data_IF_627989034335
#
_entry.id   IF_627989034335
#
_cell.length_a   1.000
_cell.length_b   1.000
_cell.length_c   1.000
_cell.angle_alpha   90.00
_cell.angle_beta   90.00
_cell.angle_gamma   90.00
#
_symmetry.space_group_name_H-M   'P 1'
#
loop_
_entity.id
_entity.type
_entity.pdbx_description
1 polymer ?
#
# COMPACT_ATOMS: atom_id res chain seq x y z
N UNK A 1 -3.98 -14.41 -33.29
CA UNK A 1 -4.07 -13.59 -32.24
C UNK A 1 -4.58 -12.10 -32.77
N UNK A 2 -5.67 -11.78 -32.39
CA UNK A 2 -5.88 -10.25 -32.88
C UNK A 2 -5.74 -9.16 -32.20
N UNK A 3 -4.73 -8.67 -32.65
CA UNK A 3 -3.97 -7.14 -32.33
C UNK A 3 -4.50 -6.37 -31.41
N UNK A 4 -4.35 -6.64 -30.17
CA UNK A 4 -5.14 -6.03 -29.19
C UNK A 4 -4.66 -4.21 -28.52
N UNK A 5 -3.35 -3.89 -29.66
CA UNK A 5 -3.60 -2.61 -29.27
C UNK A 5 -2.83 -1.89 -31.19
N UNK A 6 -2.81 -0.78 -31.30
CA UNK A 6 -2.56 -0.14 -32.35
C UNK A 6 -1.07 0.78 -32.63
N UNK A 7 -1.04 1.33 -31.29
CA UNK A 7 -0.28 2.71 -30.10
C UNK A 7 -0.05 2.01 -28.94
N UNK A 8 1.42 2.59 -28.38
CA UNK A 8 1.31 2.65 -26.99
C UNK A 8 2.17 4.21 -26.39
N UNK A 9 1.67 4.35 -25.37
CA UNK A 9 2.23 5.43 -24.38
C UNK A 9 3.21 5.01 -23.32
N UNK A 10 4.48 5.31 -23.32
CA UNK A 10 4.86 5.79 -21.31
C UNK A 10 4.76 6.72 -21.19
N UNK A 11 3.94 6.42 -19.75
CA UNK A 11 3.76 7.46 -18.88
C UNK A 11 5.39 7.49 -17.95
N UNK A 12 5.70 8.92 -17.78
CA UNK A 12 6.56 8.52 -17.09
C UNK A 12 7.04 9.83 -16.78
N UNK A 13 8.23 10.42 -15.90
CA UNK A 13 8.82 11.43 -15.99
C UNK A 13 10.04 11.75 -16.08
N UNK A 14 10.78 12.94 -15.88
CA UNK A 14 12.46 13.29 -16.13
C UNK A 14 12.74 12.13 -15.03
N UNK A 15 14.22 11.51 -15.34
CA UNK A 15 14.90 10.88 -14.68
C UNK A 15 14.17 9.12 -13.93
N UNK A 16 13.02 8.84 -14.44
CA UNK A 16 12.31 7.91 -14.13
C UNK A 16 13.04 6.52 -14.61
N UNK A 17 14.29 6.64 -15.24
CA UNK A 17 14.67 5.41 -16.56
C UNK A 17 14.36 5.39 -17.83
N UNK A 18 12.71 5.97 -18.41
CA UNK A 18 12.17 6.34 -19.09
C UNK A 18 12.81 6.10 -20.48
N UNK A 19 14.06 6.85 -20.14
CA UNK A 19 15.37 6.37 -21.59
C UNK A 19 15.63 5.26 -21.69
N UNK A 20 16.00 4.27 -20.31
CA UNK A 20 16.14 2.89 -20.93
C UNK A 20 15.41 2.26 -21.23
N UNK A 21 13.85 2.62 -20.56
CA UNK A 21 13.00 1.70 -20.95
C UNK A 21 12.83 1.82 -22.52
N UNK A 22 12.91 2.51 -23.06
CA UNK A 22 12.75 3.26 -24.57
C UNK A 22 13.99 2.43 -25.54
N UNK A 23 14.69 1.99 -24.73
CA UNK A 23 15.81 1.38 -25.94
C UNK A 23 16.08 0.20 -25.82
N UNK A 24 15.12 -0.57 -24.29
CA UNK A 24 14.58 -2.15 -23.97
C UNK A 24 13.48 -2.15 -25.30
N UNK A 25 12.44 -1.36 -25.16
CA UNK A 25 11.75 -1.55 -26.23
C UNK A 25 12.13 -1.50 -27.18
N UNK A 26 12.31 -0.27 -28.04
CA UNK A 26 13.40 -0.51 -29.62
C UNK A 26 14.76 -1.84 -30.00
N UNK A 27 14.47 -2.30 -28.95
CA UNK A 27 15.32 -3.78 -29.38
C UNK A 27 14.35 -5.11 -29.46
N UNK A 28 13.16 -4.66 -29.24
CA UNK A 28 12.34 -5.84 -29.59
C UNK A 28 11.79 -5.95 -31.39
N UNK A 29 12.18 -6.64 -32.06
CA UNK A 29 11.23 -6.28 -33.38
C UNK A 29 10.08 -6.21 -33.34
N UNK A 30 9.10 -5.57 -34.41
CA UNK A 30 7.52 -4.82 -33.86
C UNK A 30 7.67 -3.92 -32.86
N UNK A 31 8.28 -3.39 -31.80
CA UNK A 31 8.15 -1.87 -30.87
C UNK A 31 9.02 -0.55 -31.59
N UNK A 32 8.67 0.11 -31.73
CA UNK A 32 9.37 1.78 -32.00
C UNK A 32 8.86 2.57 -30.98
N UNK A 33 9.56 3.31 -29.82
CA UNK A 33 9.24 4.07 -28.91
C UNK A 33 10.09 5.17 -29.75
N UNK A 34 9.23 6.25 -29.99
CA UNK A 34 9.50 8.16 -30.89
C UNK A 34 9.79 8.57 -29.69
N UNK A 35 10.69 8.07 -28.66
CA UNK A 35 11.12 9.72 -27.50
C UNK A 35 9.73 10.24 -27.30
N UNK A 36 10.10 11.66 -26.67
CA UNK A 36 9.30 12.38 -26.24
C UNK A 36 8.64 12.94 -27.67
N UNK A 37 7.76 12.79 -28.21
CA UNK A 37 6.66 13.44 -29.42
C UNK A 37 6.01 14.46 -29.31
N UNK A 38 5.45 14.80 -27.75
CA UNK A 38 4.35 15.62 -27.30
C UNK A 38 5.74 16.58 -26.16
N UNK A 39 6.05 16.53 -26.27
CA UNK A 39 7.33 17.79 -25.71
C UNK A 39 7.32 18.93 -26.10
N UNK A 40 6.74 19.90 -25.42
CA UNK A 40 6.48 21.47 -25.98
C UNK A 40 7.55 22.02 -26.66
N UNK A 41 9.09 21.70 -26.09
CA UNK A 41 10.29 22.32 -26.70
C UNK A 41 11.10 21.31 -27.76
N UNK A 42 10.60 20.60 -28.21
CA UNK A 42 11.55 19.72 -29.19
C UNK A 42 10.29 18.66 -29.70
N UNK A 43 10.49 18.25 -30.79
CA UNK A 43 9.98 16.30 -31.74
C UNK A 43 10.43 15.50 -31.39
N UNK A 44 10.08 14.25 -30.55
CA UNK A 44 10.76 13.03 -30.47
C UNK A 44 12.25 13.13 -29.55
N UNK A 45 13.18 13.82 -30.20
CA UNK A 45 14.52 13.76 -29.73
C UNK A 45 15.27 14.99 -29.65
N UNK A 46 15.85 15.11 -29.02
CA UNK A 46 16.81 16.84 -28.54
C UNK A 46 17.28 17.18 -30.36
N UNK A 47 17.43 18.40 -30.79
CA UNK A 47 17.47 18.27 -32.21
C UNK A 47 16.53 18.06 -33.92
N UNK A 48 16.01 16.85 -33.04
CA UNK A 48 14.85 16.29 -34.26
C UNK A 48 14.42 17.89 -35.05
N UNK A 49 14.23 17.55 -36.15
CA UNK A 49 12.98 18.57 -37.18
C UNK A 49 12.09 17.86 -37.55
N UNK A 50 12.07 16.27 -37.09
CA UNK A 50 10.40 15.92 -37.92
C UNK A 50 10.54 14.29 -37.47
N UNK A 51 9.26 14.02 -37.01
CA UNK A 51 8.65 12.89 -36.60
C UNK A 51 7.41 12.29 -37.76
N UNK A 52 8.27 10.92 -38.45
CA UNK A 52 7.03 10.70 -39.41
C UNK A 52 6.81 11.18 -40.30
N UNK A 53 7.55 12.39 -40.65
CA UNK A 53 7.35 13.66 -41.82
C UNK A 53 6.50 14.22 -41.23
N UNK A 54 6.65 14.51 -40.66
CA UNK A 54 5.32 15.69 -39.49
C UNK A 54 6.46 16.77 -38.72
N UNK A 55 6.36 18.00 -38.97
CA UNK A 55 7.83 18.95 -38.49
C UNK A 55 7.09 19.31 -36.73
N UNK A 56 7.89 19.79 -35.95
CA UNK A 56 7.11 20.40 -35.02
C UNK A 56 6.30 21.23 -35.12
N UNK A 57 6.21 22.33 -36.23
CA UNK A 57 5.54 23.56 -36.63
C UNK A 57 4.07 22.82 -36.44
N UNK A 58 4.11 21.65 -37.64
CA UNK A 58 2.99 21.09 -37.78
C UNK A 58 1.89 20.17 -36.41
N UNK A 59 2.99 20.10 -35.61
CA UNK A 59 2.57 19.40 -34.25
C UNK A 59 2.03 19.95 -33.71
N UNK A 60 2.72 21.27 -33.40
CA UNK A 60 2.82 22.12 -32.54
C UNK A 60 0.87 22.84 -32.95
N UNK A 61 1.01 23.12 -33.85
CA UNK A 61 -0.58 23.45 -34.43
C UNK A 61 -2.26 22.80 -34.45
N UNK A 62 -1.29 21.28 -34.75
CA UNK A 62 -2.41 20.20 -34.31
C UNK A 62 -1.66 18.78 -34.22
N UNK A 63 -1.54 18.64 -32.64
CA UNK A 63 -0.95 17.23 -32.06
C UNK A 63 -1.62 16.28 -32.38
N UNK A 64 -3.02 16.11 -32.99
CA UNK A 64 -3.63 14.92 -33.08
C UNK A 64 -3.20 14.37 -34.65
N UNK A 65 -2.85 15.28 -35.50
CA UNK A 65 -1.94 14.53 -36.93
C UNK A 65 -0.94 13.73 -36.23
N UNK A 66 -0.17 14.10 -35.19
CA UNK A 66 1.10 13.17 -34.93
C UNK A 66 0.51 12.01 -34.38
N UNK A 67 -0.48 11.80 -33.14
CA UNK A 67 -1.23 10.68 -32.37
C UNK A 67 -1.89 9.79 -33.56
N UNK A 68 -2.51 10.08 -34.57
CA UNK A 68 -3.20 9.46 -35.62
C UNK A 68 -1.86 8.84 -36.68
N UNK A 69 -1.03 9.54 -36.85
CA UNK A 69 0.55 9.23 -37.19
C UNK A 69 1.02 8.08 -36.97
N UNK A 70 1.08 7.90 -35.71
CA UNK A 70 1.45 7.09 -35.31
C UNK A 70 0.84 5.61 -34.51
N UNK A 71 -0.61 5.58 -34.91
CA UNK A 71 -1.97 4.71 -34.20
C UNK A 71 -1.63 3.99 -35.90
N UNK A 72 -1.65 4.95 -37.61
CA UNK A 72 -2.07 3.95 -38.85
C UNK A 72 -0.60 3.56 -38.92
N UNK A 73 0.55 4.12 -38.62
CA UNK A 73 1.97 3.69 -39.48
C UNK A 73 2.74 3.28 -38.31
N UNK A 74 3.35 1.92 -38.46
CA UNK A 74 4.78 0.99 -38.35
C UNK A 74 4.21 -0.04 -39.26
N UNK A 75 5.02 -0.77 -40.29
CA UNK A 75 4.84 -1.50 -41.06
C UNK A 75 5.36 -2.81 -40.45
N UNK A 76 6.01 -2.94 -39.60
CA UNK A 76 6.34 -3.96 -38.75
C UNK A 76 6.12 -4.50 -37.63
N UNK A 77 4.76 -3.78 -36.95
CA UNK A 77 4.81 -3.54 -35.68
C UNK A 77 3.84 -2.34 -34.78
N UNK A 78 3.81 -1.82 -33.72
CA UNK A 78 2.96 -0.74 -33.04
C UNK A 78 4.52 0.23 -32.75
N UNK A 79 3.48 1.54 -32.75
CA UNK A 79 4.56 2.72 -32.60
C UNK A 79 4.09 3.26 -30.98
N UNK A 80 4.89 3.96 -30.54
CA UNK A 80 4.59 4.28 -29.13
C UNK A 80 5.50 5.43 -28.76
N UNK A 81 5.12 6.53 -27.97
CA UNK A 81 5.83 7.22 -27.36
C UNK A 81 6.21 7.35 -25.58
N UNK A 82 6.79 8.50 -25.50
CA UNK A 82 7.19 8.40 -23.86
C UNK A 82 6.16 10.21 -23.60
N UNK A 83 4.97 10.40 -23.05
CA UNK A 83 4.53 11.15 -22.26
C UNK A 83 4.73 11.65 -20.68
N UNK A 84 5.06 12.62 -20.34
CA UNK A 84 5.18 13.64 -19.34
C UNK A 84 4.52 13.85 -18.81
N UNK A 85 4.03 14.83 -17.28
CA UNK A 85 2.98 15.70 -16.77
C UNK A 85 2.70 17.12 -17.75
N UNK A 86 4.11 17.39 -18.23
CA UNK A 86 4.12 18.88 -18.49
C UNK A 86 4.53 18.84 -20.36
N UNK A 87 4.01 17.51 -20.81
CA UNK A 87 4.20 17.57 -22.67
C UNK A 87 2.65 18.23 -22.91
N UNK A 88 2.08 18.04 -23.79
CA UNK A 88 1.31 19.28 -24.26
C UNK A 88 -0.13 18.60 -24.01
N UNK A 89 -0.78 18.81 -23.05
CA UNK A 89 -2.08 18.09 -22.54
C UNK A 89 -3.19 17.90 -23.06
N UNK A 90 -3.36 18.77 -24.87
CA UNK A 90 -4.43 18.29 -25.69
C UNK A 90 -4.96 17.02 -26.11
N UNK A 91 -3.66 15.99 -26.29
CA UNK A 91 -3.85 14.94 -26.73
C UNK A 91 -3.97 13.71 -25.30
N UNK A 92 -3.90 14.21 -24.31
CA UNK A 92 -3.80 13.41 -22.82
C UNK A 92 -5.58 12.79 -22.69
N UNK A 93 -6.96 13.65 -23.26
CA UNK A 93 -7.72 12.82 -23.00
C UNK A 93 -8.02 11.58 -24.26
N UNK A 94 -7.28 12.33 -25.25
CA UNK A 94 -7.29 11.36 -26.75
C UNK A 94 -6.56 9.86 -26.42
N UNK A 95 -5.34 9.72 -25.72
CA UNK A 95 -4.59 8.64 -25.48
C UNK A 95 -5.58 8.17 -24.14
N UNK A 96 -6.02 8.49 -23.02
CA UNK A 96 -6.35 8.47 -22.13
C UNK A 96 -7.78 7.21 -22.39
N UNK A 97 -8.75 8.44 -23.16
CA UNK A 97 -9.93 7.04 -23.94
C UNK A 97 -9.76 6.12 -24.94
N UNK A 98 -8.23 6.35 -25.56
CA UNK A 98 -8.45 5.28 -26.59
C UNK A 98 -8.19 3.93 -25.82
N UNK A 99 -9.45 3.14 -25.71
CA UNK A 99 -8.27 1.56 -25.54
C UNK A 99 -7.74 0.70 -26.20
N UNK A 100 -7.20 0.98 -27.87
CA UNK A 100 -6.29 0.67 -28.38
C UNK A 100 -4.77 1.25 -27.95
N UNK A 101 -4.89 2.30 -27.55
CA UNK A 101 -3.46 2.73 -27.08
C UNK A 101 -3.26 1.72 -25.90
N UNK A 102 -2.09 1.26 -25.73
CA UNK A 102 -1.63 0.80 -24.49
C UNK A 102 -0.65 1.24 -23.93
N UNK A 103 -1.26 1.76 -22.24
CA UNK A 103 -0.71 2.70 -21.78
C UNK A 103 0.45 1.93 -20.57
N UNK A 104 1.44 2.13 -20.49
CA UNK A 104 2.38 2.26 -19.49
C UNK A 104 2.85 2.95 -18.86
N UNK A 105 3.04 2.87 -17.36
CA UNK A 105 3.28 3.34 -16.28
C UNK A 105 4.49 3.20 -15.63
N UNK A 106 5.86 4.17 -15.72
CA UNK A 106 6.53 4.08 -14.87
C UNK A 106 6.58 4.86 -13.84
N UNK A 107 7.55 4.12 -12.56
CA UNK A 107 7.36 4.94 -11.53
C UNK A 107 8.74 4.76 -11.22
N UNK A 108 8.81 5.94 -10.53
CA UNK A 108 10.74 5.95 -9.88
C UNK A 108 10.26 6.24 -8.16
N UNK A 109 11.27 6.22 -7.52
CA UNK A 109 11.34 6.77 -5.86
C UNK A 109 11.76 8.67 -6.41
N UNK A 110 10.50 9.28 -6.31
CA UNK A 110 10.66 10.88 -6.05
C UNK A 110 11.96 11.49 -5.90
N UNK A 111 12.16 10.86 -4.95
CA UNK A 111 13.88 11.36 -3.87
C UNK A 111 15.01 11.19 -5.04
N UNK A 112 14.90 9.79 -5.36
CA UNK A 112 15.77 9.58 -6.26
C UNK A 112 16.22 10.18 -7.98
N UNK A 113 14.87 10.54 -8.32
CA UNK A 113 14.33 11.14 -9.29
C UNK A 113 14.91 12.79 -9.42
N UNK A 114 14.46 13.43 -8.33
CA UNK A 114 14.57 14.60 -7.93
C UNK A 114 16.38 14.95 -7.77
N UNK A 115 16.55 14.32 -7.18
CA UNK A 115 18.62 14.44 -7.04
C UNK A 115 19.04 13.98 -7.72
N UNK A 116 18.79 12.57 -9.18
CA UNK A 116 19.20 12.71 -10.14
C UNK A 116 18.81 13.99 -11.14
N UNK A 117 17.71 14.48 -11.18
CA UNK A 117 17.76 15.92 -11.84
C UNK A 117 18.39 17.03 -11.28
N UNK A 118 18.16 17.12 -10.05
CA UNK A 118 19.45 18.59 -9.95
C UNK A 118 20.89 18.16 -10.41
N UNK A 119 21.42 16.94 -10.41
CA UNK A 119 22.25 16.52 -10.78
C UNK A 119 22.64 17.25 -12.08
N UNK A 120 21.55 16.30 -13.31
CA UNK A 120 22.00 16.79 -14.43
C UNK A 120 22.24 18.12 -15.10
N UNK A 121 20.96 18.91 -13.67
CA UNK A 121 21.51 20.55 -14.00
C UNK A 121 22.51 21.07 -13.92
N UNK A 122 23.13 20.53 -12.51
CA UNK A 122 24.52 21.05 -12.08
C UNK A 122 25.77 20.56 -13.15
N UNK A 123 25.43 19.56 -14.12
CA UNK A 123 26.70 19.01 -14.65
C UNK A 123 26.64 19.27 -15.70
N UNK A 124 25.06 19.46 -16.36
CA UNK A 124 25.23 19.40 -17.67
C UNK A 124 24.74 18.03 -18.80
N UNK A 125 24.72 17.04 -18.08
CA UNK A 125 24.65 15.92 -18.41
C UNK A 125 23.83 14.77 -18.12
N UNK A 126 22.81 14.71 -19.51
CA UNK A 126 21.60 13.93 -19.05
C UNK A 126 21.78 12.30 -19.36
N UNK A 127 22.55 12.01 -20.56
CA UNK A 127 22.58 10.53 -20.89
C UNK A 127 24.37 10.23 -20.21
N UNK A 128 24.17 9.19 -19.93
CA UNK A 128 26.02 8.30 -19.45
C UNK A 128 25.65 6.82 -20.44
N UNK A 129 26.84 7.58 -21.54
CA UNK A 129 26.67 6.16 -22.30
C UNK A 129 28.23 5.76 -21.77
N UNK A 130 29.25 6.17 -21.51
CA UNK A 130 30.36 6.07 -20.71
C UNK A 130 30.94 6.13 -19.67
N UNK A 131 31.20 5.59 -18.74
CA UNK A 131 31.47 5.55 -17.34
C UNK A 131 32.98 6.59 -16.98
N UNK A 132 33.51 6.54 -18.03
CA UNK A 132 34.70 7.39 -17.97
C UNK A 132 34.22 8.92 -18.12
N UNK A 133 33.56 9.38 -18.28
CA UNK A 133 33.40 10.35 -18.76
C UNK A 133 31.82 11.31 -17.59
N UNK A 134 32.08 10.82 -16.27
CA UNK A 134 31.13 10.78 -15.15
C UNK A 134 31.80 11.87 -14.39
N UNK A 135 30.70 12.71 -14.18
CA UNK A 135 30.68 14.18 -13.59
C UNK A 135 30.20 13.54 -11.97
N UNK A 136 31.38 13.99 -11.02
CA UNK A 136 30.27 13.72 -9.98
C UNK A 136 30.42 14.80 -9.36
N UNK A 137 29.03 15.67 -9.16
CA UNK A 137 28.36 16.54 -8.60
C UNK A 137 27.76 16.26 -7.02
N UNK A 138 27.85 16.86 -5.98
CA UNK A 138 26.88 16.70 -4.89
C UNK A 138 26.11 17.88 -5.28
N UNK A 139 24.62 17.94 -4.94
CA UNK A 139 23.62 18.83 -5.00
C UNK A 139 23.45 19.29 -4.04
N UNK A 140 22.46 20.93 -3.84
CA UNK A 140 22.23 21.21 -2.34
C UNK A 140 20.20 20.67 -3.00
N UNK A 141 19.66 20.24 -1.43
CA UNK A 141 18.19 19.80 -1.81
C UNK A 141 17.60 21.45 -1.44
N UNK A 142 16.50 21.08 -1.94
CA UNK A 142 15.45 22.48 -1.74
C UNK A 142 13.89 22.21 -1.47
N UNK A 143 13.69 22.12 -0.54
CA UNK A 143 12.81 21.71 0.06
C UNK A 143 10.93 22.06 -0.39
N UNK A 144 11.09 22.95 -0.81
CA UNK A 144 9.72 23.68 -1.16
C UNK A 144 9.99 23.52 -3.03
N UNK A 145 11.03 23.22 -3.62
CA UNK A 145 11.13 22.74 -4.65
C UNK A 145 10.52 21.22 -4.93
N UNK A 146 11.56 20.34 -3.98
CA UNK A 146 10.70 19.37 -3.83
C UNK A 146 9.83 18.90 -3.33
N UNK A 147 9.02 19.99 -2.60
CA UNK A 147 7.05 19.77 -2.43
C UNK A 147 6.46 19.89 -3.95
N UNK A 148 6.68 20.93 -4.20
CA UNK A 148 6.34 21.40 -5.76
C UNK A 148 6.21 20.53 -7.07
N UNK A 149 7.36 20.12 -6.86
CA UNK A 149 7.93 18.95 -7.64
C UNK A 149 7.03 17.20 -7.39
N UNK A 150 7.04 16.81 -5.92
CA UNK A 150 6.60 15.86 -5.81
C UNK A 150 4.90 16.31 -5.85
N UNK A 151 4.23 16.84 -5.78
CA UNK A 151 2.81 17.51 -5.75
C UNK A 151 2.34 17.35 -7.18
N UNK A 152 3.45 17.93 -7.92
CA UNK A 152 2.61 17.84 -9.49
C UNK A 152 2.72 16.47 -10.33
N UNK A 153 3.44 15.94 -9.47
CA UNK A 153 4.06 14.30 -9.90
C UNK A 153 2.53 13.51 -9.41
N UNK A 154 2.24 13.71 -8.06
CA UNK A 154 0.83 13.04 -7.48
C UNK A 154 -0.23 13.60 -8.00
N UNK A 155 -0.30 14.28 -8.31
CA UNK A 155 -1.65 15.02 -8.98
C UNK A 155 -1.79 14.51 -10.50
N UNK A 156 -0.46 14.19 -11.30
CA UNK A 156 -0.53 13.70 -12.33
C UNK A 156 -0.97 11.75 -12.80
N UNK A 157 -0.57 11.47 -11.43
CA UNK A 157 -0.32 9.73 -11.21
C UNK A 157 -2.60 10.04 -11.06
N UNK A 158 -2.66 10.63 -9.85
CA UNK A 158 -4.26 10.18 -9.82
C UNK A 158 -4.95 10.66 -10.73
N UNK A 159 -4.77 11.68 -12.15
CA UNK A 159 -5.67 11.99 -13.33
C UNK A 159 -4.98 10.56 -13.98
N UNK A 160 -4.01 9.85 -13.84
CA UNK A 160 -3.86 8.66 -14.65
C UNK A 160 -4.84 7.47 -14.28
N UNK A 161 -4.36 7.82 -13.06
CA UNK A 161 -5.84 6.39 -12.52
C UNK A 161 -6.97 6.24 -12.27
N UNK A 162 -7.39 7.94 -12.34
CA UNK A 162 -8.96 8.47 -12.43
C UNK A 162 -9.75 8.07 -14.08
N UNK A 163 -8.90 8.14 -14.82
CA UNK A 163 -9.23 8.12 -16.19
C UNK A 163 -9.09 6.61 -16.54
N UNK A 164 -8.17 5.81 -16.38
CA UNK A 164 -8.42 4.71 -16.43
C UNK A 164 -9.23 4.00 -15.75
N UNK A 165 -10.04 4.25 -14.52
CA UNK A 165 -10.83 3.84 -13.50
C UNK A 165 -11.93 3.98 -14.17
N UNK A 166 -12.50 4.83 -14.95
CA UNK A 166 -13.65 6.06 -15.31
C UNK A 166 -13.70 5.03 -17.09
N UNK A 167 -12.78 5.08 -17.50
CA UNK A 167 -12.82 4.26 -18.82
C UNK A 167 -12.65 2.57 -18.73
N UNK A 168 -12.73 2.21 -17.70
CA UNK A 168 -12.58 0.59 -17.60
C UNK A 168 -11.00 -0.03 -17.96
N UNK A 169 -9.70 0.64 -18.09
CA UNK A 169 -8.68 0.38 -19.10
C UNK A 169 -7.64 0.02 -17.85
N UNK A 170 -6.89 -0.47 -17.81
CA UNK A 170 -5.16 -0.96 -17.52
C UNK A 170 -4.42 -0.59 -18.03
N UNK A 171 -3.49 0.19 -16.92
CA UNK A 171 -1.96 0.00 -17.49
C UNK A 171 -0.96 -1.18 -17.15
N UNK A 172 0.12 -1.56 -18.00
CA UNK A 172 1.20 -1.85 -17.41
C UNK A 172 2.37 -1.26 -16.75
N UNK A 173 2.35 -1.39 -15.25
CA UNK A 173 2.95 -1.07 -13.95
C UNK A 173 4.65 -1.66 -14.16
N UNK A 174 5.47 -0.41 -14.52
CA UNK A 174 6.52 -1.27 -13.91
C UNK A 174 7.69 0.05 -12.87
N UNK A 175 8.16 -0.30 -12.09
CA UNK A 175 9.36 0.36 -11.47
C UNK A 175 10.88 0.54 -12.39
N UNK A 176 11.27 1.45 -11.60
CA UNK A 176 12.67 1.48 -12.08
C UNK A 176 13.32 0.95 -12.04
N UNK A 177 12.98 -0.04 -10.93
CA UNK A 177 14.03 -1.17 -10.18
C UNK A 177 14.11 -2.21 -11.49
N UNK A 178 12.37 -2.88 -12.12
CA UNK A 178 12.06 -3.74 -12.42
C UNK A 178 13.00 -3.88 -14.15
N UNK A 179 13.27 -2.41 -14.51
CA UNK A 179 13.77 -2.15 -15.92
C UNK A 179 15.35 -3.26 -16.38
N UNK A 180 15.87 -4.09 -15.02
CA UNK A 180 16.99 -4.75 -14.88
C UNK A 180 16.56 -6.17 -15.50
N UNK A 181 15.13 -6.05 -15.15
CA UNK A 181 14.71 -7.95 -15.57
C UNK A 181 14.19 -8.08 -16.87
N UNK A 182 15.10 -9.01 -17.48
CA UNK A 182 14.74 -8.98 -18.67
C UNK A 182 13.14 -10.07 -19.04
N UNK A 183 13.01 -10.43 -17.78
CA UNK A 183 11.42 -11.23 -17.83
C UNK A 183 10.39 -10.17 -17.58
N UNK A 184 10.87 -9.03 -17.11
CA UNK A 184 9.85 -7.75 -17.03
C UNK A 184 9.65 -6.98 -18.34
N UNK A 185 10.48 -7.02 -19.08
CA UNK A 185 10.59 -6.85 -20.39
C UNK A 185 10.23 -7.31 -21.49
N UNK A 186 10.49 -9.04 -21.45
CA UNK A 186 9.56 -9.96 -21.81
C UNK A 186 8.10 -9.82 -21.86
N UNK A 187 7.60 -9.69 -20.77
CA UNK A 187 6.36 -9.63 -19.86
C UNK A 187 5.55 -8.62 -20.84
N UNK A 188 6.53 -7.10 -21.12
CA UNK A 188 5.75 -5.87 -21.54
C UNK A 188 5.54 -6.48 -22.98
N UNK A 189 6.83 -7.15 -23.32
CA UNK A 189 6.48 -7.18 -24.63
C UNK A 189 5.24 -7.75 -24.99
N UNK A 190 5.19 -8.63 -24.64
CA UNK A 190 3.96 -9.75 -24.71
C UNK A 190 2.78 -9.44 -24.81
N UNK A 191 2.70 -8.45 -23.09
CA UNK A 191 1.68 -7.39 -23.19
C UNK A 191 0.88 -6.57 -24.42
N UNK A 192 1.89 -6.11 -24.74
CA UNK A 192 1.77 -5.52 -26.26
C UNK A 192 1.46 -6.30 -27.53
N UNK A 193 1.51 -7.66 -27.11
CA UNK A 193 0.75 -8.60 -28.58
C UNK A 193 2.43 -8.87 -29.18
N UNK A 194 3.72 -8.59 -28.73
CA UNK A 194 4.89 -9.10 -29.68
C UNK A 194 5.52 -10.36 -29.16
N UNK A 195 5.78 -10.63 -30.46
CA UNK A 195 6.40 -11.98 -30.08
C UNK A 195 7.64 -12.15 -29.73
N UNK A 196 8.13 -10.98 -30.46
CA UNK A 196 9.93 -10.99 -29.92
C UNK A 196 10.27 -11.35 -28.73
N UNK A 197 11.54 -11.67 -28.18
CA UNK A 197 12.29 -11.33 -26.86
C UNK A 197 13.02 -11.51 -26.89
N UNK A 198 13.74 -10.87 -26.27
CA UNK A 198 14.88 -10.04 -25.96
C UNK A 198 15.70 -11.44 -24.83
N UNK A 199 16.77 -12.14 -25.37
CA UNK A 199 18.09 -12.83 -24.29
C UNK A 199 19.01 -12.36 -23.25
N UNK A 200 18.68 -10.75 -23.44
CA UNK A 200 19.32 -10.03 -22.23
C UNK A 200 18.98 -8.58 -22.47
N UNK A 201 19.24 -7.54 -21.68
CA UNK A 201 19.41 -6.11 -21.89
C UNK A 201 20.48 -5.24 -22.49
N UNK A 202 19.61 -4.38 -23.49
CA UNK A 202 20.70 -3.47 -23.96
C UNK A 202 21.99 -2.71 -23.14
N UNK A 203 23.08 -3.24 -23.03
CA UNK A 203 24.26 -2.86 -22.02
C UNK A 203 24.42 -1.51 -22.04
N UNK A 204 23.97 -0.40 -23.63
CA UNK A 204 24.47 0.87 -23.68
C UNK A 204 23.87 2.49 -22.64
N UNK A 205 22.98 1.55 -22.05
CA UNK A 205 22.50 2.83 -20.64
C UNK A 205 22.98 2.41 -19.81
N UNK A 206 24.19 2.77 -18.95
CA UNK A 206 24.77 2.75 -17.54
C UNK A 206 23.79 3.53 -16.44
N UNK A 207 23.86 3.37 -15.38
CA UNK A 207 23.13 4.11 -14.24
C UNK A 207 24.09 5.01 -13.77
N UNK A 208 23.64 6.30 -14.06
CA UNK A 208 24.54 7.42 -14.29
C UNK A 208 25.13 7.76 -12.83
N UNK A 209 24.28 7.46 -11.47
CA UNK A 209 24.65 8.13 -9.81
C UNK A 209 24.45 6.32 -9.34
N UNK A 210 24.91 5.61 -8.98
CA UNK A 210 24.50 4.47 -8.14
C UNK A 210 24.99 4.70 -6.63
N UNK A 211 25.49 5.76 -6.32
CA UNK A 211 25.54 5.81 -5.05
C UNK A 211 24.41 6.11 -4.24
N UNK A 212 24.00 6.10 -2.90
CA UNK A 212 23.15 6.67 -2.41
C UNK A 212 23.01 7.95 -1.90
N UNK A 213 21.69 8.50 -2.17
CA UNK A 213 21.05 9.45 -1.73
C UNK A 213 22.14 10.47 -0.86
N UNK A 214 22.62 9.90 -0.04
CA UNK A 214 23.21 10.61 1.12
C UNK A 214 24.35 11.09 1.17
N UNK A 215 25.43 10.49 0.07
CA UNK A 215 26.66 10.76 -0.41
C UNK A 215 26.00 11.61 -1.46
N UNK A 216 25.37 12.54 -2.13
CA UNK A 216 24.95 12.81 -3.44
C UNK A 216 24.44 14.52 -3.13
N UNK A 217 24.19 14.43 -1.89
CA UNK A 217 22.81 15.73 -1.56
C UNK A 217 24.18 16.56 -0.45
N UNK A 218 24.27 17.91 -0.36
CA UNK A 218 25.35 18.60 0.72
C UNK A 218 24.55 18.53 1.97
N UNK A 219 23.37 19.09 2.14
CA UNK A 219 22.73 18.80 3.00
C UNK A 219 21.50 18.17 3.35
N UNK A 220 22.09 16.84 3.16
CA UNK A 220 21.12 15.63 3.75
C UNK A 220 20.32 15.43 5.06
N UNK A 221 21.37 16.36 6.15
CA UNK A 221 20.04 16.20 7.29
C UNK A 221 19.03 16.95 6.84
N UNK A 222 18.94 18.20 6.21
CA UNK A 222 17.87 19.37 5.98
C UNK A 222 16.57 18.15 5.08
N UNK A 223 17.70 17.82 4.35
CA UNK A 223 16.75 17.24 3.13
C UNK A 223 15.54 15.97 4.29
N UNK A 224 16.64 15.06 5.23
CA UNK A 224 15.96 14.09 5.98
C UNK A 224 15.00 14.92 6.38
N UNK A 225 15.33 15.84 7.53
CA UNK A 225 13.65 16.64 8.10
C UNK A 225 12.88 16.84 7.34
N UNK A 226 13.26 17.63 5.84
CA UNK A 226 11.74 17.81 4.76
C UNK A 226 11.14 16.72 4.68
N UNK A 227 11.94 15.72 4.10
CA UNK A 227 11.53 14.70 4.38
C UNK A 227 10.38 13.75 5.15
N UNK A 228 10.86 14.34 6.64
CA UNK A 228 10.20 13.62 7.95
C UNK A 228 8.92 14.71 7.44
N UNK A 229 8.78 15.38 7.52
CA UNK A 229 7.26 16.37 7.47
C UNK A 229 6.78 15.46 5.71
N UNK A 230 7.27 15.39 4.53
CA UNK A 230 6.49 15.35 3.85
C UNK A 230 5.95 13.90 3.78
N UNK A 231 5.60 13.23 4.39
CA UNK A 231 4.79 12.11 5.09
C UNK A 231 6.09 11.23 4.57
N UNK A 232 6.77 11.20 5.62
CA UNK A 232 8.33 9.81 5.77
C UNK A 232 7.36 8.03 5.50
N UNK A 233 6.19 7.81 5.14
CA UNK A 233 5.75 6.44 5.63
C UNK A 233 5.16 6.02 4.31
N UNK A 234 4.53 7.05 3.46
CA UNK A 234 4.05 6.79 2.31
C UNK A 234 2.37 5.93 3.03
N UNK A 235 1.58 6.33 3.97
CA UNK A 235 0.69 5.58 5.04
C UNK A 235 -0.33 5.79 3.72
N UNK A 236 -0.37 6.67 2.88
CA UNK A 236 -1.69 7.10 3.34
C UNK A 236 -1.47 6.30 1.21
N UNK A 237 -0.70 5.93 0.78
CA UNK A 237 0.00 5.74 -0.68
C UNK A 237 0.17 4.03 -0.93
N UNK A 238 1.15 3.57 0.00
CA UNK A 238 2.17 1.84 0.17
C UNK A 238 0.77 1.48 -0.18
N UNK A 239 0.28 0.60 -1.65
CA UNK A 239 -0.57 -0.25 -1.82
C UNK A 239 -1.00 -1.31 -0.42
N UNK A 240 -1.82 -0.88 0.21
CA UNK A 240 -2.37 -1.51 0.92
C UNK A 240 -2.93 -2.81 1.01
N UNK A 241 -2.32 -3.81 0.45
CA UNK A 241 -1.79 -5.26 0.48
C UNK A 241 -3.09 -5.56 0.96
N UNK A 242 -3.18 -5.16 1.96
CA UNK A 242 -4.46 -6.11 2.94
C UNK A 242 -5.96 -5.78 2.26
N UNK A 243 -6.78 -6.77 2.14
CA UNK A 243 -8.29 -6.62 1.41
C UNK A 243 -9.06 -5.48 2.03
N UNK A 244 -9.36 -4.69 1.87
CA UNK A 244 -10.97 -3.59 2.00
C UNK A 244 -11.32 -4.33 2.73
N UNK A 245 -11.86 -4.33 3.67
CA UNK A 245 -13.18 -4.56 4.96
C UNK A 245 -14.64 -3.64 4.89
N UNK A 246 -15.45 -4.34 4.81
CA UNK A 246 -16.84 -4.20 5.17
C UNK A 246 -16.96 -3.79 6.60
N UNK A 247 -17.98 -3.27 6.81
CA UNK A 247 -18.48 -2.63 8.01
C UNK A 247 -18.51 -3.34 9.29
N UNK A 248 -18.48 -4.72 9.11
CA UNK A 248 -18.93 -5.87 9.86
C UNK A 248 -19.87 -5.57 11.23
N UNK A 249 -21.22 -4.77 10.34
CA UNK A 249 -22.11 -4.64 11.35
C UNK A 249 -22.88 -5.97 11.84
N UNK A 250 -22.71 -7.08 11.69
CA UNK A 250 -23.28 -8.27 12.32
C UNK A 250 -22.67 -8.30 14.05
N UNK A 251 -21.46 -8.05 14.06
CA UNK A 251 -20.63 -7.91 15.02
C UNK A 251 -20.39 -7.20 16.15
N UNK A 252 -21.58 -6.21 15.69
CA UNK A 252 -21.54 -4.93 16.71
C UNK A 252 -22.44 -5.12 17.89
N UNK A 253 -22.13 -4.92 19.05
CA UNK A 253 -22.86 -5.24 20.19
C UNK A 253 -23.74 -3.74 20.72
N UNK A 254 -24.95 -3.13 20.86
CA UNK A 254 -25.85 -2.33 21.26
C UNK A 254 -26.08 -2.73 22.86
N UNK A 255 -25.60 -1.72 23.80
CA UNK A 255 -26.40 -1.99 24.97
C UNK A 255 -27.98 -2.47 24.82
N UNK A 256 -28.46 -3.20 25.76
CA UNK A 256 -29.68 -3.38 25.59
C UNK A 256 -30.72 -2.61 25.68
N UNK A 257 -30.73 -1.53 27.25
CA UNK A 257 -31.21 0.13 27.38
C UNK A 257 -29.98 1.02 27.29
N UNK A 258 -28.76 0.81 27.51
CA UNK A 258 -27.62 1.89 27.44
C UNK A 258 -27.68 2.10 25.79
N UNK A 259 -27.69 3.89 25.55
CA UNK A 259 -27.10 3.92 24.20
C UNK A 259 -25.81 3.87 23.63
N UNK A 260 -25.45 2.89 24.24
CA UNK A 260 -23.80 2.41 23.85
C UNK A 260 -23.40 1.48 22.55
N UNK A 261 -22.91 1.53 21.49
CA UNK A 261 -22.51 0.73 20.68
C UNK A 261 -21.08 0.39 20.19
N UNK A 262 -20.76 -0.67 20.87
CA UNK A 262 -19.27 -1.57 20.63
C UNK A 262 -19.04 -1.81 19.42
N UNK A 263 -18.34 -1.56 18.93
CA UNK A 263 -17.69 -1.84 17.40
C UNK A 263 -16.57 -2.83 17.74
N UNK A 264 -16.15 -4.19 17.46
CA UNK A 264 -14.97 -5.21 17.86
C UNK A 264 -14.12 -5.22 17.07
N UNK A 265 -13.25 -4.85 17.49
CA UNK A 265 -12.12 -5.79 16.43
C UNK A 265 -11.57 -6.89 17.11
N UNK A 266 -11.58 -7.83 16.07
CA UNK A 266 -11.15 -9.34 16.62
C UNK A 266 -9.83 -9.83 16.99
N UNK A 267 -9.49 -10.00 18.63
CA UNK A 267 -8.55 -10.35 19.34
C UNK A 267 -8.32 -8.91 20.20
N UNK A 268 -9.17 -8.31 19.66
CA UNK A 268 -9.09 -7.13 20.90
C UNK A 268 -10.03 -7.93 21.99
N UNK A 269 -10.41 -6.86 23.42
CA UNK A 269 -11.03 -6.94 24.35
C UNK A 269 -12.09 -7.59 24.59
N UNK A 270 -12.67 -7.98 23.43
CA UNK A 270 -14.47 -8.38 23.06
C UNK A 270 -14.45 -9.13 24.41
N UNK A 271 -14.58 -9.81 25.29
CA UNK A 271 -15.11 -10.46 26.44
C UNK A 271 -15.25 -9.27 27.69
N UNK A 272 -14.31 -8.81 28.01
CA UNK A 272 -14.28 -7.71 28.98
C UNK A 272 -15.18 -6.52 28.55
N UNK A 273 -15.37 -6.20 27.40
CA UNK A 273 -16.09 -4.69 26.96
C UNK A 273 -18.03 -5.56 26.72
N UNK A 274 -18.13 -6.77 26.36
CA UNK A 274 -19.10 -7.19 26.42
C UNK A 274 -19.90 -7.71 28.02
N UNK A 275 -18.98 -7.65 28.82
CA UNK A 275 -19.66 -8.01 30.17
C UNK A 275 -19.44 -6.73 31.03
N UNK A 276 -18.68 -5.57 30.13
CA UNK A 276 -18.95 -4.71 31.19
C UNK A 276 -20.15 -3.87 30.52
N UNK A 277 -20.53 -4.22 29.09
CA UNK A 277 -21.93 -3.80 28.82
C UNK A 277 -22.85 -4.30 29.04
N UNK A 278 -23.12 -5.81 29.45
CA UNK A 278 -23.79 -6.38 30.35
C UNK A 278 -23.95 -5.73 31.42
N UNK A 279 -22.81 -5.73 32.40
CA UNK A 279 -23.21 -5.07 33.59
C UNK A 279 -23.67 -3.76 34.29
N UNK A 280 -23.45 -3.42 33.01
CA UNK A 280 -23.75 -1.43 33.02
C UNK A 280 -25.51 -1.25 32.68
N UNK A 281 -26.34 -2.69 32.05
CA UNK A 281 -27.44 -2.99 31.91
C UNK A 281 -28.21 -3.49 32.77
N UNK A 282 -27.47 -4.68 33.66
CA UNK A 282 -27.40 -5.77 35.11
C UNK A 282 -28.53 -6.58 34.10
N UNK A 283 -27.88 -7.09 32.49
CA UNK A 283 -28.42 -7.60 32.38
C UNK A 283 -27.25 -9.08 31.91
N UNK A 284 -27.56 -10.47 31.10
CA UNK A 284 -27.31 -11.66 31.00
C UNK A 284 -26.84 -10.84 28.89
N UNK A 285 -25.19 -11.56 28.84
CA UNK A 285 -24.99 -11.29 27.84
C UNK A 285 -26.10 -11.50 25.76
N UNK A 286 -27.16 -12.53 26.13
CA UNK A 286 -28.11 -12.62 25.48
C UNK A 286 -29.02 -11.64 25.11
N UNK A 287 -29.30 -10.75 26.07
CA UNK A 287 -29.93 -9.43 25.92
C UNK A 287 -29.50 -8.38 25.25
N UNK A 288 -27.95 -8.52 25.07
CA UNK A 288 -28.06 -7.31 24.45
C UNK A 288 -28.00 -7.40 23.06
N UNK A 289 -27.88 -6.54 22.43
CA UNK A 289 -28.99 -5.43 21.00
C UNK A 289 -27.51 -6.31 19.94
N UNK A 290 -27.86 -7.47 18.95
CA UNK A 290 -26.51 -8.41 18.28
C UNK A 290 -27.22 -8.26 17.16
N UNK A 291 -25.96 -9.00 16.20
CA UNK A 291 -26.69 -9.74 14.69
C UNK A 291 -27.43 -8.58 13.84
N UNK A 292 -26.62 -7.45 14.11
CA UNK A 292 -27.66 -6.19 13.46
C UNK A 292 -27.61 -6.07 11.49
N UNK A 293 -28.06 -5.99 11.56
CA UNK A 293 -28.32 -5.47 9.47
C UNK A 293 -28.35 -4.14 9.42
N UNK A 294 -27.92 -3.74 8.69
CA UNK A 294 -27.46 -2.42 8.09
C UNK A 294 -28.64 -1.21 8.76
N UNK A 295 -30.37 -2.43 7.90
CA UNK A 295 -31.26 -1.41 8.75
C UNK A 295 -31.69 -1.43 9.87
N UNK A 296 -31.33 -2.65 10.80
CA UNK A 296 -31.86 -2.72 12.09
C UNK A 296 -30.80 -2.06 13.12
N UNK A 297 -29.89 -1.79 12.72
CA UNK A 297 -28.53 -0.87 13.06
C UNK A 297 -29.03 0.51 12.77
N UNK A 298 -29.38 1.24 12.18
CA UNK A 298 -30.34 2.32 11.88
C UNK A 298 -31.31 2.62 12.66
N UNK A 299 -31.87 1.69 12.83
CA UNK A 299 -33.24 1.44 14.01
C UNK A 299 -33.02 1.52 14.62
N UNK A 300 -32.32 0.34 15.51
CA UNK A 300 -31.73 0.97 16.89
C UNK A 300 -31.21 2.57 17.16
N UNK A 301 -30.01 2.58 16.20
CA UNK A 301 -29.50 4.11 16.61
C UNK A 301 -31.00 5.67 16.56
N UNK A 302 -31.94 5.18 15.53
CA UNK A 302 -32.98 6.51 15.51
C UNK A 302 -33.68 6.38 17.31
N UNK A 303 -34.00 4.72 17.67
CA UNK A 303 -34.76 4.64 18.91
C UNK A 303 -33.47 5.08 20.38
N UNK A 304 -32.85 5.30 20.01
CA UNK A 304 -31.68 5.42 21.19
C UNK A 304 -30.82 6.79 20.87
N UNK A 305 -31.46 8.28 20.97
CA UNK A 305 -30.98 9.64 20.53
C UNK A 305 -30.14 10.11 21.43
N UNK A 306 -28.70 10.49 21.26
CA UNK A 306 -27.47 10.67 21.96
C UNK A 306 -26.84 9.49 21.80
N UNK A 307 -26.82 8.55 21.31
CA UNK A 307 -26.29 6.87 21.40
C UNK A 307 -24.78 7.41 20.77
N UNK A 308 -23.72 6.71 21.52
CA UNK A 308 -22.39 6.72 21.37
C UNK A 308 -21.81 4.93 20.90
N UNK A 309 -21.21 5.64 19.81
CA UNK A 309 -20.00 4.53 19.19
C UNK A 309 -19.20 4.54 19.59
N UNK A 310 -18.30 3.62 19.67
CA UNK A 310 -16.80 3.32 20.49
C UNK A 310 -16.10 1.92 19.77
N UNK A 311 -15.09 1.82 19.84
CA UNK A 311 -13.88 0.53 19.55
C UNK A 311 -13.15 0.71 20.30
N UNK A 312 -12.32 -0.67 20.74
CA UNK A 312 -11.23 -0.82 21.64
C UNK A 312 -10.00 -1.05 20.77
N UNK A 313 -8.94 -0.96 20.58
CA UNK A 313 -7.81 -1.00 20.26
C UNK A 313 -7.04 -1.64 21.43
N UNK A 314 -5.81 -2.72 20.78
CA UNK A 314 -5.17 -3.56 21.52
C UNK A 314 -3.74 -2.98 21.20
N UNK A 315 -2.33 -3.15 21.96
CA UNK A 315 -1.42 -3.04 21.40
C UNK A 315 -0.59 -4.51 20.26
N UNK A 316 -0.45 -4.25 19.11
CA UNK A 316 -0.54 -4.77 18.15
C UNK A 316 0.82 -6.27 18.28
N UNK A 317 1.28 -6.24 19.04
CA UNK A 317 2.06 -7.51 20.07
C UNK A 317 1.08 -8.53 20.61
N UNK A 318 0.42 -7.73 21.68
CA UNK A 318 -0.64 -8.40 22.66
C UNK A 318 -1.95 -8.87 21.64
N UNK A 319 -2.14 -8.28 20.69
CA UNK A 319 -3.47 -8.38 19.74
C UNK A 319 -2.88 -9.64 19.03
N UNK A 320 -1.45 -10.02 18.23
CA UNK A 320 -1.15 -11.13 17.37
C UNK A 320 -0.99 -11.79 18.33
N UNK A 321 -0.36 -11.97 19.62
CA UNK A 321 -0.35 -13.00 20.51
C UNK A 321 -1.52 -13.95 21.17
N UNK A 322 -2.90 -13.10 21.02
CA UNK A 322 -4.05 -13.49 21.40
C UNK A 322 -4.73 -14.71 19.94
N UNK A 323 -4.57 -13.67 18.97
CA UNK A 323 -5.05 -14.72 17.46
C UNK A 323 -3.84 -15.60 17.23
N UNK A 324 -2.39 -15.63 17.74
CA UNK A 324 -1.63 -16.55 17.60
C UNK A 324 -2.26 -18.07 18.67
N UNK A 325 -2.53 -17.45 20.02
CA UNK A 325 -3.00 -19.33 21.25
C UNK A 325 -4.18 -19.35 20.81
N UNK A 326 -5.22 -18.00 20.04
CA UNK A 326 -7.01 -18.83 20.26
C UNK A 326 -7.43 -19.49 18.61
N UNK A 327 -6.55 -18.78 17.88
CA UNK A 327 -6.85 -19.47 16.20
C UNK A 327 -5.80 -20.71 15.98
N UNK A 328 -4.29 -20.04 15.81
CA UNK A 328 -3.60 -21.28 15.41
C UNK A 328 -2.60 -22.13 16.41
N UNK A 329 -2.64 -21.86 17.46
CA UNK A 329 -2.06 -22.72 18.65
C UNK A 329 -2.57 -23.87 19.05
N UNK A 330 -3.96 -23.39 19.82
CA UNK A 330 -5.00 -24.05 20.31
C UNK A 330 -5.40 -25.12 18.90
N UNK A 331 -6.15 -26.26 19.41
CA UNK A 331 -6.63 -27.34 18.36
C UNK A 331 -8.46 -27.26 18.67
N UNK A 332 -8.01 -26.43 19.87
CA UNK A 332 -10.15 -26.28 20.48
C UNK A 332 -10.79 -25.41 19.54
N UNK A 333 -12.00 -26.03 20.22
CA UNK A 333 -13.15 -24.87 19.51
C UNK A 333 -12.91 -23.53 19.16
N UNK A 334 -13.06 -23.02 17.79
CA UNK A 334 -13.34 -21.68 17.03
C UNK A 334 -11.91 -21.55 16.72
N UNK A 335 -10.80 -22.98 16.57
CA UNK A 335 -9.07 -22.82 16.30
C UNK A 335 -9.14 -23.05 14.05
N UNK A 336 -8.53 -22.31 13.78
CA UNK A 336 -8.41 -22.53 12.37
C UNK A 336 -7.61 -23.64 11.83
N UNK A 337 -8.20 -24.91 12.20
CA UNK A 337 -7.51 -26.37 11.87
C UNK A 337 -6.67 -26.26 10.17
N UNK A 338 -7.82 -25.49 9.31
CA UNK A 338 -6.76 -25.51 8.11
C UNK A 338 -5.67 -24.80 7.52
N UNK A 339 -5.92 -23.41 8.00
CA UNK A 339 -4.68 -22.51 8.30
C UNK A 339 -3.38 -23.35 9.10
N UNK A 340 -3.74 -23.86 11.10
CA UNK A 340 -2.55 -24.32 11.36
C UNK A 340 -1.98 -25.51 10.34
N UNK A 341 -2.49 -25.59 10.09
CA UNK A 341 -1.89 -27.32 8.87
C UNK A 341 -1.05 -26.64 8.08
N UNK A 342 -1.37 -25.43 7.12
CA UNK A 342 -0.95 -24.80 6.11
C UNK A 342 0.11 -24.22 6.76
N UNK A 343 0.30 -23.81 7.77
CA UNK A 343 1.60 -23.03 8.14
C UNK A 343 2.66 -24.07 9.28
N UNK A 344 2.41 -25.10 9.45
CA UNK A 344 3.06 -25.82 9.89
C UNK A 344 3.93 -26.25 8.81
N UNK A 345 3.16 -26.17 7.51
CA UNK A 345 3.56 -27.05 6.58
C UNK A 345 4.82 -26.13 5.17
N UNK A 346 3.71 -25.34 5.31
CA UNK A 346 4.84 -23.91 3.88
C UNK A 346 4.94 -23.05 4.82
N UNK A 347 5.40 -22.88 5.74
CA UNK A 347 5.81 -22.26 6.81
C UNK A 347 6.32 -22.01 7.63
N UNK A 348 6.68 -23.61 7.82
CA UNK A 348 7.67 -24.10 8.94
C UNK A 348 7.31 -23.88 10.66
N UNK A 349 6.24 -22.97 10.58
CA UNK A 349 5.50 -22.76 11.89
C UNK A 349 5.75 -23.94 13.31
N UNK A 350 6.64 -24.27 14.33
CA UNK A 350 7.51 -25.16 15.08
C UNK A 350 6.23 -25.06 15.74
N UNK A 351 5.38 -25.86 15.89
CA UNK A 351 3.89 -25.88 16.51
C UNK A 351 3.71 -27.17 16.68
N UNK A 352 3.24 -28.17 18.17
CA UNK A 352 2.79 -29.71 17.90
C UNK A 352 1.59 -29.64 17.03
N UNK A 353 1.78 -31.26 16.83
CA UNK A 353 0.69 -31.43 15.95
C UNK A 353 -0.58 -31.50 16.69
N UNK A 354 -1.05 -31.72 17.56
CA UNK A 354 -1.89 -31.30 18.77
C UNK A 354 -2.28 -30.76 19.77
N UNK A 355 -2.86 -30.61 20.46
CA UNK A 355 -2.88 -29.67 21.28
C UNK A 355 -1.14 -29.18 22.25
N UNK A 356 -0.75 -28.28 22.70
CA UNK A 356 0.77 -28.18 23.73
C UNK A 356 0.07 -28.95 24.76
N UNK A 357 1.28 -30.00 24.70
CA UNK A 357 1.46 -31.17 25.58
C UNK A 357 2.39 -30.71 26.78
N UNK A 358 2.44 -31.27 27.72
CA UNK A 358 3.40 -30.98 29.25
C UNK A 358 5.08 -30.43 28.42
N UNK A 359 5.17 -31.12 27.45
CA UNK A 359 6.80 -30.64 26.84
C UNK A 359 6.64 -29.66 26.47
N UNK A 360 5.77 -28.83 25.50
CA UNK A 360 5.68 -27.29 25.43
C UNK A 360 5.97 -26.42 26.34
N UNK A 361 7.42 -25.71 25.82
CA UNK A 361 8.33 -24.78 27.13
C UNK A 361 8.05 -23.67 26.36
N UNK A 362 8.20 -22.62 27.33
CA UNK A 362 7.98 -21.26 26.77
C UNK A 362 8.90 -20.55 25.72
N UNK A 363 10.42 -21.69 25.68
CA UNK A 363 11.29 -21.06 24.83
C UNK A 363 10.66 -21.60 23.50
N UNK A 364 9.76 -23.00 23.39
CA UNK A 364 8.94 -23.26 22.50
C UNK A 364 7.99 -22.25 21.91
N UNK A 365 7.26 -21.83 23.04
CA UNK A 365 6.41 -20.62 22.37
C UNK A 365 6.71 -19.86 21.93
N UNK A 366 7.88 -18.97 22.25
CA UNK A 366 8.38 -17.95 22.33
C UNK A 366 9.19 -17.86 20.34
N UNK A 367 9.77 -18.80 20.34
CA UNK A 367 10.22 -19.63 18.61
C UNK A 367 8.37 -19.40 17.57
N UNK A 368 7.91 -20.07 18.33
CA UNK A 368 6.08 -20.67 17.47
C UNK A 368 5.92 -19.15 16.74
N UNK A 369 5.87 -18.17 18.29
CA UNK A 369 4.92 -16.52 17.80
C UNK A 369 5.99 -16.05 17.29
N UNK A 370 7.01 -15.98 17.17
CA UNK A 370 8.30 -15.52 16.26
C UNK A 370 7.88 -16.22 14.65
N UNK A 371 8.23 -16.93 14.91
CA UNK A 371 7.79 -17.71 13.35
C UNK A 371 5.95 -17.30 12.78
N UNK A 372 5.28 -17.17 13.67
CA UNK A 372 3.97 -16.37 13.15
C UNK A 372 3.73 -14.89 12.82
N UNK A 373 4.78 -14.42 13.81
CA UNK A 373 4.88 -12.78 13.61
C UNK A 373 5.56 -12.72 12.09
N UNK A 374 6.88 -13.01 11.93
CA UNK A 374 7.35 -13.18 10.58
C UNK A 374 6.46 -13.98 9.39
N UNK A 375 5.32 -14.80 9.35
CA UNK A 375 4.37 -15.05 8.75
C UNK A 375 3.23 -14.05 8.45
N UNK A 376 2.92 -13.31 9.26
CA UNK A 376 2.08 -12.33 9.20
C UNK A 376 2.72 -10.91 8.62
N UNK A 377 4.02 -10.65 8.96
CA UNK A 377 4.58 -9.41 8.01
C UNK A 377 4.20 -9.78 6.49
N UNK A 378 4.98 -11.16 5.68
CA UNK A 378 4.59 -11.74 4.54
C UNK A 378 2.89 -11.90 4.44
N UNK A 379 2.58 -12.49 5.02
CA UNK A 379 0.45 -11.87 5.04
C UNK A 379 -0.11 -10.81 4.70
N UNK A 380 0.12 -9.79 5.90
CA UNK A 380 -0.15 -8.62 5.47
C UNK A 380 0.36 -7.85 4.39
N UNK A 381 1.35 -8.43 3.93
CA UNK A 381 2.11 -7.87 2.39
C UNK A 381 1.16 -8.83 1.60
N UNK A 382 0.43 -9.48 1.20
CA UNK A 382 -0.07 -10.23 0.38
C UNK A 382 0.90 -11.03 -0.17
N UNK A 383 1.98 -11.31 -0.06
CA UNK A 383 2.94 -12.54 -0.52
C UNK A 383 2.76 -13.87 0.24
N UNK A 384 1.56 -14.25 0.51
CA UNK A 384 1.00 -15.75 1.33
C UNK A 384 -0.20 -16.02 0.35
N UNK A 385 -0.30 -17.29 0.39
CA UNK A 385 -1.85 -17.59 0.40
C UNK A 385 -2.74 -18.05 0.94
N UNK A 386 -2.38 -17.47 2.01
CA UNK A 386 -3.18 -17.58 3.39
C UNK A 386 -4.04 -16.39 3.73
N UNK A 387 -5.34 -16.59 3.21
CA UNK A 387 -6.27 -15.29 3.44
C UNK A 387 -5.63 -14.38 4.11
N UNK A 388 -5.94 -12.88 4.74
CA UNK A 388 -6.03 -12.00 5.68
C UNK A 388 -6.89 -12.15 6.66
N UNK A 389 -6.98 -12.44 7.53
CA UNK A 389 -8.07 -13.09 8.73
C UNK A 389 -8.38 -11.42 9.78
N UNK A 390 -9.59 -11.44 10.49
CA UNK A 390 -10.06 -10.67 11.15
C UNK A 390 -9.26 -10.14 12.55
N UNK A 391 -9.01 -11.75 12.89
CA UNK A 391 -7.94 -11.53 14.66
C UNK A 391 -6.52 -11.27 14.15
N UNK A 392 -5.71 -10.89 12.90
CA UNK A 392 -4.60 -10.53 12.38
C UNK A 392 -4.40 -9.16 11.38
N UNK A 393 -5.46 -8.98 10.70
CA UNK A 393 -5.52 -7.64 9.80
C UNK A 393 -5.43 -6.63 11.11
N UNK A 394 -4.48 -5.69 10.34
CA UNK A 394 -4.15 -3.99 11.19
C UNK A 394 -5.67 -3.77 11.90
N UNK A 395 -5.69 -2.93 12.89
CA UNK A 395 -6.81 -2.83 13.29
C UNK A 395 -7.25 -0.90 12.84
N UNK A 396 -6.13 -0.61 12.23
CA UNK A 396 -5.96 0.78 11.50
C UNK A 396 -7.10 0.35 10.33
N UNK A 397 -6.94 -1.04 9.39
CA UNK A 397 -7.93 -1.37 8.32
C UNK A 397 -8.95 -1.63 8.84
N UNK A 398 -9.00 -2.18 10.05
CA UNK A 398 -10.43 -2.68 10.71
C UNK A 398 -11.56 -1.52 11.00
N UNK A 399 -10.53 -0.47 11.54
CA UNK A 399 -11.99 0.82 11.53
C UNK A 399 -12.28 1.60 10.49
N UNK A 400 -11.12 1.87 9.39
CA UNK A 400 -11.41 2.34 8.16
C UNK A 400 -12.77 1.42 7.52
N UNK A 401 -12.32 0.00 7.11
CA UNK A 401 -14.31 -0.73 6.97
C UNK A 401 -15.18 -0.61 7.93
N UNK A 402 -15.08 -0.01 9.19
CA UNK A 402 -16.66 0.28 9.74
C UNK A 402 -16.89 1.96 9.55
N UNK A 403 -16.01 2.44 9.17
CA UNK A 403 -16.46 3.81 9.06
C UNK A 403 -16.92 4.32 7.48
N UNK A 404 -17.44 2.98 6.92
CA UNK A 404 -17.94 2.89 6.03
C UNK A 404 -19.45 3.14 5.96
N UNK A 405 -20.26 3.01 7.28
CA UNK A 405 -21.44 3.04 7.99
C UNK A 405 -21.57 3.92 9.30
N UNK A 406 -20.78 3.01 9.88
CA UNK A 406 -20.54 4.09 11.06
C UNK A 406 -19.09 4.09 11.36
N UNK A 407 -18.83 5.68 11.84
CA UNK A 407 -17.29 5.96 12.35
C UNK A 407 -17.77 5.68 13.97
N UNK A 408 -16.60 5.17 14.98
CA UNK A 408 -16.96 5.17 16.33
C UNK A 408 -16.33 6.43 16.91
N UNK A 409 -17.31 7.39 17.95
CA UNK A 409 -17.22 8.30 18.17
C UNK A 409 -15.74 8.68 18.96
N UNK A 410 -15.31 7.22 19.74
CA UNK A 410 -14.22 7.10 20.54
C UNK A 410 -13.17 5.77 20.16
N UNK A 411 -12.32 6.19 20.23
CA UNK A 411 -11.12 4.98 20.42
C UNK A 411 -10.51 4.60 21.36
N UNK A 412 -10.64 4.14 22.31
CA UNK A 412 -9.93 3.65 23.08
C UNK A 412 -9.07 2.77 23.56
N UNK A 413 -7.91 2.76 24.07
CA UNK A 413 -6.86 1.79 24.06
C UNK A 413 -6.94 0.94 25.11
N UNK A 414 -6.77 -0.44 24.90
CA UNK A 414 -6.98 -1.69 25.80
C UNK A 414 -6.93 -0.62 27.60
N UNK A 415 -5.32 -0.88 27.51
CA UNK A 415 -4.85 0.08 28.91
C UNK A 415 -5.34 0.82 29.64
N UNK A 416 -5.95 1.83 28.69
CA UNK A 416 -6.66 2.95 29.17
C UNK A 416 -8.94 2.80 29.60
N UNK A 417 -8.96 1.56 29.03
CA UNK A 417 -10.36 0.85 29.13
C UNK A 417 -10.93 1.86 30.44
N UNK A 418 -10.26 1.25 31.92
CA UNK A 418 -10.39 2.06 33.32
C UNK A 418 -11.17 3.16 33.37
N UNK A 419 -10.28 3.81 32.71
CA UNK A 419 -10.62 5.45 32.89
C UNK A 419 -11.71 6.03 31.81
N UNK A 420 -11.49 5.05 30.63
CA UNK A 420 -12.26 5.66 29.37
C UNK A 420 -13.88 4.89 29.45
N UNK A 421 -14.06 4.00 29.53
CA UNK A 421 -15.44 3.48 29.12
C UNK A 421 -16.35 3.77 30.69
N UNK A 422 -16.41 3.51 31.93
CA UNK A 422 -16.75 4.30 33.15
C UNK A 422 -17.30 6.10 32.30
N UNK A 423 -16.51 6.53 32.04
CA UNK A 423 -16.48 8.12 31.30
C UNK A 423 -17.59 7.86 29.97
N UNK A 424 -17.43 7.34 28.94
CA UNK A 424 -18.50 7.05 28.13
C UNK A 424 -19.81 6.59 28.93
N UNK A 425 -19.96 5.65 29.58
CA UNK A 425 -21.07 5.37 30.34
C UNK A 425 -21.47 6.98 31.45
N UNK A 426 -21.04 7.75 31.58
CA UNK A 426 -21.80 8.69 32.14
C UNK A 426 -22.06 9.86 31.38
N UNK A 427 -21.40 10.06 30.11
CA UNK A 427 -22.14 10.51 29.04
C UNK A 427 -23.40 10.56 28.67
N UNK A 428 -23.71 9.50 28.87
CA UNK A 428 -24.97 8.31 28.52
C UNK A 428 -26.00 8.31 29.65
N UNK A 429 -25.71 8.85 30.48
CA UNK A 429 -26.99 9.02 31.76
C UNK A 429 -26.72 8.00 33.29
N UNK A 430 -25.03 6.79 32.72
CA UNK A 430 -24.46 6.53 34.48
C UNK A 430 -24.35 7.74 35.20
N UNK A 431 -24.95 7.14 36.70
CA UNK A 431 -23.93 7.78 37.47
C UNK A 431 -23.17 7.45 38.46
N UNK A 432 -23.10 5.88 38.35
CA UNK A 432 -22.00 5.36 39.29
C UNK A 432 -22.10 4.04 38.17
N UNK A 433 -21.34 4.28 37.26
CA UNK A 433 -20.80 2.84 36.28
C UNK A 433 -20.05 1.88 36.71
N UNK A 434 -20.08 0.34 36.62
CA UNK A 434 -18.96 -0.18 36.79
C UNK A 434 -18.23 -0.09 36.22
N UNK A 435 -16.65 -0.71 36.95
CA UNK A 435 -15.67 -0.93 36.19
C UNK A 435 -15.05 -1.79 35.38
N UNK A 436 -15.02 -2.05 34.17
CA UNK A 436 -14.41 -3.26 33.19
C UNK A 436 -13.37 -3.73 33.71
N UNK A 437 -13.50 -4.78 33.51
CA UNK A 437 -12.58 -6.03 34.61
C UNK A 437 -11.66 -6.75 33.27
N UNK A 438 -10.32 -6.60 33.74
CA UNK A 438 -9.69 -7.51 32.44
C UNK A 438 -9.92 -8.85 32.38
N UNK A 439 -10.14 -9.34 31.18
CA UNK A 439 -10.10 -10.66 30.82
C UNK A 439 -8.86 -11.49 30.40
N UNK A 440 -8.16 -11.96 31.12
CA UNK A 440 -6.56 -13.08 30.35
C UNK A 440 -6.91 -13.76 29.50
N UNK A 441 -5.99 -13.33 28.23
CA UNK A 441 -5.95 -14.04 27.32
C UNK A 441 -5.31 -15.49 27.78
N UNK A 442 -6.51 -16.51 26.96
CA UNK A 442 -6.18 -18.10 27.55
C UNK A 442 -4.81 -18.56 26.53
N UNK A 443 -4.07 -18.63 27.29
CA UNK A 443 -2.77 -18.80 26.47
C UNK A 443 -1.82 -20.02 27.27
N UNK A 444 -1.10 -20.83 27.27
CA UNK A 444 -0.07 -21.67 27.90
C UNK A 444 1.11 -21.14 28.66
N UNK A 445 0.99 -19.56 28.00
CA UNK A 445 2.29 -19.08 28.55
C UNK A 445 2.01 -17.23 28.37
N UNK A 446 1.78 -16.73 28.88
CA UNK A 446 1.52 -15.60 29.07
C UNK A 446 2.54 -14.16 28.49
N UNK A 447 2.10 -13.31 27.32
CA UNK A 447 3.15 -12.56 26.55
C UNK A 447 4.64 -12.07 27.23
N UNK A 448 4.10 -11.51 28.38
CA UNK A 448 4.92 -11.15 29.67
C UNK A 448 6.35 -12.47 29.89
N UNK A 449 6.00 -13.72 29.42
CA UNK A 449 6.54 -14.52 30.05
C UNK A 449 7.73 -14.75 28.88
N UNK A 450 7.29 -14.32 27.76
CA UNK A 450 8.07 -14.70 26.56
C UNK A 450 8.64 -13.39 25.78
N UNK A 451 8.42 -11.93 26.40
CA UNK A 451 8.56 -11.01 25.45
C UNK A 451 10.09 -10.71 25.49
N UNK A 452 10.45 -10.34 24.17
CA UNK A 452 11.83 -9.36 23.97
C UNK A 452 12.36 -8.61 22.97
N UNK A 453 13.20 -8.34 22.62
CA UNK A 453 13.59 -6.84 21.76
C UNK A 453 12.94 -7.36 20.34
N UNK A 454 13.04 -8.94 20.07
CA UNK A 454 13.40 -9.56 18.80
C UNK A 454 11.67 -9.45 18.51
N UNK A 455 11.00 -9.96 19.48
CA UNK A 455 9.14 -9.96 19.23
C UNK A 455 8.76 -8.68 18.89
N UNK A 456 9.31 -7.54 19.78
CA UNK A 456 8.70 -6.49 19.39
C UNK A 456 9.33 -5.95 18.03
N UNK A 457 10.65 -5.92 18.13
CA UNK A 457 11.22 -5.95 16.13
C UNK A 457 10.13 -6.72 15.36
N UNK A 458 9.88 -7.71 15.57
CA UNK A 458 8.81 -8.42 14.52
C UNK A 458 7.13 -8.28 14.46
N UNK A 459 6.78 -7.52 15.61
CA UNK A 459 5.93 -7.09 15.72
C UNK A 459 5.63 -5.24 14.94
N UNK A 460 6.71 -5.21 15.47
CA UNK A 460 6.73 -3.67 14.42
C UNK A 460 6.84 -3.69 13.05
N UNK A 461 7.85 -5.08 12.08
CA UNK A 461 7.59 -4.88 11.40
C UNK A 461 6.63 -5.68 10.57
N UNK A 462 5.68 -6.61 11.27
CA UNK A 462 4.52 -6.96 10.93
C UNK A 462 3.34 -5.82 10.73
N UNK A 463 3.31 -5.38 11.82
CA UNK A 463 2.25 -4.28 12.14
C UNK A 463 2.66 -2.32 12.40
N UNK A 464 3.56 -2.00 11.18
CA UNK A 464 4.17 -0.55 11.34
C UNK A 464 3.09 0.40 11.60
N UNK A 465 2.07 -0.28 10.81
CA UNK A 465 1.32 0.79 10.53
C UNK A 465 0.35 1.19 11.51
N UNK A 466 -0.19 -0.16 12.26
CA UNK A 466 -0.70 0.30 13.57
C UNK A 466 -0.19 0.96 14.86
N UNK A 467 1.53 0.66 14.87
CA UNK A 467 2.16 1.00 15.63
C UNK A 467 2.10 2.86 15.28
N UNK A 468 2.20 3.36 14.02
CA UNK A 468 2.16 4.66 13.73
C UNK A 468 1.08 5.34 13.87
N UNK A 469 0.01 4.75 13.61
CA UNK A 469 -1.73 5.22 13.22
C UNK A 469 -2.12 5.74 15.00
N UNK A 470 -1.83 4.72 15.91
CA UNK A 470 -2.42 4.94 17.05
C UNK A 470 -1.28 5.22 18.19
N UNK A 471 0.14 5.56 17.70
CA UNK A 471 1.20 6.12 18.66
C UNK A 471 1.50 5.17 19.63
N UNK A 472 1.51 3.76 18.89
CA UNK A 472 2.00 2.50 20.20
C UNK A 472 3.27 2.74 20.52
N UNK A 473 3.95 2.67 21.97
CA UNK A 473 5.16 2.60 22.59
C UNK A 473 6.19 0.89 22.28
N UNK A 474 6.87 0.54 22.62
CA UNK A 474 7.14 -1.17 23.00
C UNK A 474 6.14 -1.25 23.62
N UNK A 475 6.03 -2.31 23.87
CA UNK A 475 4.87 -3.42 24.74
C UNK A 475 5.18 -3.40 25.96
N UNK A 476 6.32 -3.43 26.47
CA UNK A 476 6.97 -3.92 27.48
C UNK A 476 8.02 -2.98 28.87
#
# INVERSE_FOLDING_TARGET
MTDRFDSFVVFAEMRTGSNFLEANLNAFDGLSCLGEVFNPHFIGYPNSTEVLGITQERRDQDPMLLLNRIRERMPDGIGGFRFFHDHDPRVLPAILEDERCAKIVLTRNPVDSYVSWKIAQATGQWKLTNVSKRKESRVRFDAPEFEAHLEALQAFQVTLMSALQVSGQTAFYIAYEDLQDVQVMNGLARWLGVSARLDGLTASLKRQNPEPVAQKVLNFDEMEGALARLDRFNLTRTPNFEPRRGPQVPSYLGGATTPLLFMPIKSGPEAAVTRWLCALDGVEEDALARGFSQKTLRQWKRDREGHRSFTVVRHPLARAHDAFCSKVLTTGPGSYAGIRRTLRRAHALPIPEEEPGADYSASAHRKAFEAFLLFLKANLAGQTAVRIDGHWASQTQVIHGMSELVVPDMVVREDEMLAYLPALALQVGHTAPPDPEKVPVTAPYALAEIYDDRLEAAARDAYARDYLMFGFADWG
#
